data_IF_122243877808
#
_entry.id   IF_122243877808
#
_cell.length_a   1.000
_cell.length_b   1.000
_cell.length_c   1.000
_cell.angle_alpha   90.00
_cell.angle_beta   90.00
_cell.angle_gamma   90.00
#
_symmetry.space_group_name_H-M   'P 1'
#
loop_
_entity.id
_entity.type
_entity.pdbx_description
1 polymer ?
#
# COMPACT_ATOMS: atom_id res chain seq x y z
N UNK A 1 -9.83 -15.83 6.76
CA UNK A 1 -10.55 -17.32 6.28
C UNK A 1 -11.45 -17.09 4.94
N UNK A 2 -12.61 -16.06 5.30
CA UNK A 2 -13.76 -16.10 4.42
C UNK A 2 -12.91 -15.23 2.97
N UNK A 3 -12.55 -13.97 2.62
CA UNK A 3 -11.69 -13.83 1.80
C UNK A 3 -11.50 -14.73 0.62
N UNK A 4 -9.98 -15.75 1.50
CA UNK A 4 -9.21 -16.41 0.41
C UNK A 4 -10.28 -17.49 0.26
N UNK A 5 -11.14 -18.47 0.66
CA UNK A 5 -12.24 -19.33 0.08
C UNK A 5 -13.33 -18.29 -0.69
N UNK A 6 -13.56 -17.30 -0.83
CA UNK A 6 -14.27 -16.88 -2.12
C UNK A 6 -13.27 -16.19 -3.28
N UNK A 7 -12.01 -15.74 -3.23
CA UNK A 7 -11.24 -15.55 -4.11
C UNK A 7 -10.96 -17.00 -4.42
N UNK A 8 -10.61 -17.98 -4.23
CA UNK A 8 -10.21 -18.72 -4.47
C UNK A 8 -11.18 -19.57 -5.60
N UNK A 9 -12.24 -19.37 -5.07
CA UNK A 9 -13.55 -20.11 -5.53
C UNK A 9 -13.27 -19.36 -6.80
N UNK A 10 -13.54 -18.08 -6.75
CA UNK A 10 -13.66 -16.77 -8.10
C UNK A 10 -12.49 -16.87 -9.03
N UNK A 11 -11.63 -17.49 -8.91
CA UNK A 11 -10.62 -17.51 -9.49
C UNK A 11 -10.68 -19.05 -10.16
N UNK A 12 -10.82 -20.00 -9.76
CA UNK A 12 -11.30 -21.22 -10.41
C UNK A 12 -12.06 -21.06 -11.08
N UNK A 13 -13.40 -20.22 -11.19
CA UNK A 13 -14.25 -20.30 -12.00
C UNK A 13 -14.16 -19.52 -13.00
N UNK A 14 -13.58 -18.22 -12.77
CA UNK A 14 -13.51 -16.73 -13.85
C UNK A 14 -12.04 -16.23 -13.12
N UNK A 15 -10.58 -16.93 -13.83
CA UNK A 15 -9.84 -16.37 -13.29
C UNK A 15 -9.49 -14.55 -13.79
N UNK A 16 -9.95 -14.37 -15.04
CA UNK A 16 -9.79 -12.98 -15.97
C UNK A 16 -10.75 -11.90 -14.64
N UNK A 17 -11.44 -12.45 -14.41
CA UNK A 17 -12.40 -11.48 -13.05
C UNK A 17 -11.21 -11.26 -11.77
N UNK A 18 -11.20 -12.58 -11.37
CA UNK A 18 -10.15 -12.29 -10.26
C UNK A 18 -8.86 -11.31 -10.51
N UNK A 19 -8.51 -11.14 -11.44
CA UNK A 19 -7.22 -11.01 -11.71
C UNK A 19 -7.67 -9.25 -11.90
N UNK A 20 -8.78 -9.08 -12.32
CA UNK A 20 -9.41 -7.26 -12.49
C UNK A 20 -10.13 -6.92 -10.88
N UNK A 21 -10.35 -8.05 -10.54
CA UNK A 21 -10.42 -7.36 -8.97
C UNK A 21 -9.38 -6.68 -8.12
N UNK A 22 -8.29 -7.57 -8.39
CA UNK A 22 -7.36 -7.74 -7.49
C UNK A 22 -6.98 -6.31 -8.57
N UNK A 23 -6.52 -6.02 -9.69
CA UNK A 23 -6.34 -4.62 -10.10
C UNK A 23 -7.11 -3.57 -9.57
N UNK A 24 -8.24 -3.44 -9.40
CA UNK A 24 -8.70 -2.30 -9.01
C UNK A 24 -8.53 -2.27 -7.39
N UNK A 25 -8.16 -3.10 -6.63
CA UNK A 25 -7.45 -3.19 -5.42
C UNK A 25 -6.44 -2.17 -5.55
N UNK A 26 -5.23 -2.84 -6.29
CA UNK A 26 -4.24 -2.22 -6.56
C UNK A 26 -4.18 -0.68 -6.80
N UNK A 27 -5.30 -0.50 -7.78
CA UNK A 27 -5.69 1.01 -8.04
C UNK A 27 -6.30 2.13 -6.81
N UNK A 28 -7.05 1.15 -6.29
CA UNK A 28 -7.35 1.96 -5.20
C UNK A 28 -6.53 2.30 -3.80
N UNK A 29 -5.43 1.63 -3.29
CA UNK A 29 -4.38 1.29 -3.22
C UNK A 29 -3.45 2.41 -3.67
N UNK A 30 -3.22 2.67 -4.43
CA UNK A 30 -2.52 4.13 -5.12
C UNK A 30 -3.20 5.25 -4.62
N UNK A 31 -4.42 5.43 -4.73
CA UNK A 31 -5.17 6.37 -4.30
C UNK A 31 -4.83 6.55 -3.05
N UNK A 32 -4.85 5.76 -2.39
CA UNK A 32 -5.35 5.62 -0.49
C UNK A 32 -3.96 6.30 -0.26
N UNK A 33 -3.19 5.68 -0.65
CA UNK A 33 -1.35 6.12 -0.90
C UNK A 33 -1.48 7.48 -0.79
N UNK A 34 -1.64 8.33 -1.78
CA UNK A 34 -1.65 9.10 -2.26
C UNK A 34 -2.20 10.60 -1.48
N UNK A 35 -3.45 9.94 -0.90
CA UNK A 35 -4.33 10.19 0.38
C UNK A 35 -3.83 10.53 1.50
N UNK A 36 -2.80 9.37 1.89
CA UNK A 36 -2.43 9.77 3.15
C UNK A 36 -1.48 10.41 3.21
N UNK A 37 -0.54 10.54 2.11
CA UNK A 37 0.75 11.41 2.03
C UNK A 37 -0.13 13.06 2.24
N UNK A 38 -1.26 13.42 1.52
CA UNK A 38 -1.87 14.46 1.43
C UNK A 38 -2.33 14.68 3.26
N UNK A 39 -2.85 13.35 3.68
CA UNK A 39 -3.52 13.76 5.12
C UNK A 39 -1.95 13.78 5.94
N UNK A 40 -1.06 13.29 5.65
CA UNK A 40 -0.17 13.88 6.58
C UNK A 40 0.67 15.46 6.45
N UNK A 41 0.59 15.72 4.84
CA UNK A 41 1.03 17.19 4.87
C UNK A 41 -0.02 18.40 5.02
N UNK A 42 -1.00 18.23 5.35
CA UNK A 42 -2.18 19.46 5.84
C UNK A 42 -2.37 18.79 7.22
N UNK A 43 -1.43 17.84 7.81
CA UNK A 43 -1.50 17.68 9.48
C UNK A 43 -3.20 16.72 10.41
N UNK A 44 -3.28 16.58 8.94
CA UNK A 44 -4.78 15.82 9.68
C UNK A 44 -4.45 14.12 10.49
N UNK A 45 -2.87 13.68 9.94
CA UNK A 45 -2.22 12.63 10.40
C UNK A 45 -0.90 12.57 10.48
N UNK A 46 -0.72 12.90 12.67
CA UNK A 46 0.82 12.60 13.11
C UNK A 46 1.41 12.36 12.14
N UNK A 47 2.64 13.20 11.91
CA UNK A 47 3.87 12.42 11.11
C UNK A 47 4.88 12.06 12.06
N UNK A 48 4.44 10.78 12.54
CA UNK A 48 5.20 10.01 13.94
C UNK A 48 6.67 9.10 13.61
N UNK A 49 7.65 9.04 14.31
CA UNK A 49 8.27 8.20 13.35
C UNK A 49 7.82 6.79 12.96
N UNK A 50 8.82 6.30 12.23
CA UNK A 50 8.81 5.35 11.00
C UNK A 50 8.77 3.72 12.15
N UNK A 51 8.42 2.54 12.34
CA UNK A 51 8.55 1.62 12.82
C UNK A 51 9.87 0.99 12.82
N UNK A 52 10.65 0.03 13.04
CA UNK A 52 12.00 -0.01 13.04
C UNK A 52 12.19 -1.27 11.68
N UNK A 53 10.99 -1.81 11.70
CA UNK A 53 10.73 -2.82 10.63
C UNK A 53 10.83 -2.23 8.99
N UNK A 54 10.00 -1.24 9.05
CA UNK A 54 9.79 -0.16 8.16
C UNK A 54 11.15 0.41 7.49
N UNK A 55 12.05 1.06 8.15
CA UNK A 55 13.24 1.55 8.64
C UNK A 55 14.14 0.45 7.60
N UNK A 56 14.44 -0.62 8.51
CA UNK A 56 15.07 -1.58 8.15
C UNK A 56 14.71 -2.43 6.66
N UNK A 57 13.21 -2.34 6.13
CA UNK A 57 12.61 -2.67 5.07
C UNK A 57 13.22 -2.35 3.93
N UNK A 58 13.05 -0.88 3.73
CA UNK A 58 13.20 0.10 2.96
C UNK A 58 14.59 0.93 2.73
N UNK A 59 15.89 0.43 3.77
CA UNK A 59 16.73 1.23 3.86
C UNK A 59 16.99 2.68 4.50
N UNK A 60 15.76 2.90 4.79
CA UNK A 60 15.40 4.53 5.29
C UNK A 60 16.71 4.81 6.53
N UNK A 61 16.69 6.16 6.54
CA UNK A 61 17.17 7.06 8.01
C UNK A 61 16.55 6.08 9.16
N UNK A 62 17.59 6.49 10.35
CA UNK A 62 16.97 6.29 11.69
C UNK A 62 15.90 6.94 12.08
N UNK A 63 16.14 8.29 11.26
CA UNK A 63 14.98 9.55 12.04
C UNK A 63 13.78 9.50 11.36
N UNK A 64 13.83 8.79 10.28
CA UNK A 64 12.73 8.27 8.86
C UNK A 64 11.41 8.29 10.35
N UNK A 65 10.19 9.02 9.50
CA UNK A 65 9.00 9.27 10.21
C UNK A 65 7.67 8.39 8.79
N UNK A 66 6.75 8.30 9.34
CA UNK A 66 5.65 7.50 8.57
C UNK A 66 5.59 8.55 7.29
N UNK A 67 5.81 9.46 6.87
CA UNK A 67 6.20 10.21 5.70
C UNK A 67 6.74 9.78 4.60
N UNK A 68 8.18 9.11 5.23
CA UNK A 68 9.12 8.76 4.44
C UNK A 68 8.97 7.51 3.68
N UNK A 69 8.10 6.55 4.59
CA UNK A 69 7.97 5.41 4.42
C UNK A 69 6.53 5.04 3.13
N UNK A 70 5.25 6.15 3.65
CA UNK A 70 4.37 6.19 2.52
C UNK A 70 5.18 6.64 1.34
N UNK A 71 5.98 7.21 1.07
CA UNK A 71 6.56 7.67 0.08
C UNK A 71 7.68 6.76 -0.61
N UNK A 72 8.40 5.78 -0.05
CA UNK A 72 9.36 4.69 -0.41
C UNK A 72 8.22 3.46 -0.81
N UNK A 73 7.05 2.93 -0.54
CA UNK A 73 5.87 2.46 -0.56
C UNK A 73 5.12 2.67 -2.07
N UNK A 74 5.38 4.29 -2.22
CA UNK A 74 4.69 4.56 -3.45
C UNK A 74 5.38 4.54 -4.54
N UNK A 75 7.12 4.67 -4.08
CA UNK A 75 7.79 4.57 -5.37
C UNK A 75 7.89 3.07 -5.78
N UNK A 76 7.59 2.01 -4.76
CA UNK A 76 8.16 0.86 -4.83
C UNK A 76 6.59 0.41 -6.06
N UNK A 77 5.49 0.85 -6.01
CA UNK A 77 4.24 0.27 -6.49
C UNK A 77 4.22 0.91 -7.48
N UNK A 78 4.89 2.21 -7.86
CA UNK A 78 5.05 3.13 -9.53
C UNK A 78 5.88 2.27 -9.70
N UNK A 79 7.12 1.56 -9.29
CA UNK A 79 8.29 0.48 -10.49
C UNK A 79 7.22 -0.78 -10.92
N UNK A 80 6.25 -1.24 -9.83
CA UNK A 80 5.12 -2.34 -10.24
C UNK A 80 4.26 -2.25 -11.38
N UNK A 81 4.30 -1.04 -11.69
CA UNK A 81 3.09 -0.84 -12.60
C UNK A 81 3.79 -1.11 -13.92
#
# INVERSE_FOLDING_TARGET
>A
GVFFNIYFLLYLTTPKTAHRVVGYLEEEAIISYTQMLKCIDDGSIENTPAPQIAIDYWNLPKDARIRDVTLAIRADEAMHR
#
